data_IF_052611797218
#
_entry.id   IF_052611797218
#
_cell.length_a   1.000
_cell.length_b   1.000
_cell.length_c   1.000
_cell.angle_alpha   90.00
_cell.angle_beta   90.00
_cell.angle_gamma   90.00
#
_symmetry.space_group_name_H-M   'P 1'
#
loop_
_entity.id
_entity.type
_entity.pdbx_description
1 polymer ?
#
# COMPACT_ATOMS: atom_id res chain seq x y z
N UNK A 1 -3.63 -3.52 15.44
CA UNK A 1 -2.84 -3.15 14.40
C UNK A 1 -3.53 -3.94 12.85
N UNK A 2 -4.01 -3.40 12.28
CA UNK A 2 -4.58 -4.22 10.91
C UNK A 2 -3.84 -5.04 10.00
N UNK A 3 -4.29 -5.80 10.32
CA UNK A 3 -3.29 -7.17 9.35
C UNK A 3 -4.09 -7.39 8.28
N UNK A 4 -3.68 -6.29 7.80
CA UNK A 4 -4.44 -6.25 6.11
C UNK A 4 -3.48 -6.66 5.06
N UNK A 5 -3.95 -7.53 4.05
CA UNK A 5 -3.96 -7.80 2.81
C UNK A 5 -4.06 -5.97 1.85
N UNK A 6 -2.84 -6.13 1.24
CA UNK A 6 -2.68 -4.75 0.15
C UNK A 6 -3.38 -5.30 -1.39
N UNK A 7 -5.00 -4.48 -1.89
CA UNK A 7 -5.94 -4.98 -2.81
C UNK A 7 -5.94 -4.01 -3.59
N UNK A 8 -5.11 -4.18 -4.67
CA UNK A 8 -5.04 -3.05 -5.56
C UNK A 8 -6.54 -2.57 -6.38
N UNK A 9 -7.24 -3.45 -6.60
CA UNK A 9 -8.96 -4.04 -7.02
C UNK A 9 -8.28 -4.04 -8.86
N UNK A 10 -9.07 -4.05 -9.65
CA UNK A 10 -8.96 -4.41 -10.85
C UNK A 10 -9.73 -3.21 -11.86
N UNK A 11 -8.45 -2.98 -12.92
CA UNK A 11 -9.01 -1.69 -13.56
C UNK A 11 -7.49 -1.75 -15.03
N UNK A 12 -7.98 -1.00 -15.76
CA UNK A 12 -7.23 -0.97 -17.06
C UNK A 12 -6.26 0.35 -17.16
N UNK A 13 -6.23 1.00 -15.79
CA UNK A 13 -5.33 1.94 -15.71
C UNK A 13 -4.03 2.02 -15.02
N UNK A 14 -3.05 2.27 -15.39
CA UNK A 14 -1.49 2.25 -14.66
C UNK A 14 -1.87 2.59 -13.17
N UNK A 15 -1.47 2.33 -12.18
CA UNK A 15 -1.35 2.74 -10.69
C UNK A 15 -0.02 2.77 -10.32
N UNK A 16 0.34 4.09 -9.49
CA UNK A 16 2.17 4.46 -9.37
C UNK A 16 1.35 4.75 -8.16
N UNK A 17 2.20 3.87 -6.97
CA UNK A 17 2.30 4.30 -5.51
C UNK A 17 3.57 4.97 -5.25
N UNK A 18 3.80 5.33 -4.40
CA UNK A 18 5.11 5.98 -4.04
C UNK A 18 4.95 5.81 -1.67
N UNK A 19 5.75 5.10 -1.24
CA UNK A 19 5.51 4.96 -0.36
C UNK A 19 6.47 3.42 0.43
N UNK A 20 5.92 3.17 2.06
CA UNK A 20 6.26 2.30 2.11
C UNK A 20 4.98 1.12 2.97
N UNK A 21 5.00 -0.62 2.04
CA UNK A 21 3.98 -0.87 2.30
C UNK A 21 4.18 -1.99 3.13
N UNK A 22 3.51 -2.78 3.48
CA UNK A 22 3.17 -4.16 4.30
C UNK A 22 2.11 -4.53 4.41
N UNK A 23 2.03 -5.44 3.43
CA UNK A 23 0.91 -6.77 3.60
C UNK A 23 1.01 -8.08 4.34
N UNK A 24 0.62 -7.83 5.84
CA UNK A 24 0.99 -8.76 6.45
C UNK A 24 0.49 -10.10 5.97
N UNK A 25 -0.33 -10.08 5.05
CA UNK A 25 -1.63 -11.16 5.08
C UNK A 25 -1.38 -11.52 3.50
N UNK A 26 -0.89 -10.84 3.17
CA UNK A 26 -0.22 -10.94 1.45
C UNK A 26 -0.64 -9.57 0.59
N UNK A 27 -0.45 -9.67 -0.67
CA UNK A 27 -0.89 -8.98 -1.59
C UNK A 27 -1.51 -9.41 -3.03
N UNK A 28 -2.38 -8.63 -3.37
CA UNK A 28 -3.54 -8.82 -4.30
C UNK A 28 -3.20 -7.73 -5.39
N UNK A 29 -2.63 -7.93 -6.41
CA UNK A 29 -2.11 -7.10 -7.64
C UNK A 29 -2.96 -7.47 -8.74
N UNK A 30 -3.91 -6.82 -9.09
CA UNK A 30 -5.24 -7.38 -9.96
C UNK A 30 -5.71 -6.40 -11.38
N UNK A 31 -4.37 -5.79 -11.52
CA UNK A 31 -4.86 -4.39 -12.87
C UNK A 31 -4.59 -5.29 -13.68
N UNK A 32 -4.56 -4.82 -14.77
CA UNK A 32 -4.46 -5.17 -16.47
C UNK A 32 -4.93 -4.54 -17.40
N UNK A 33 -3.98 -3.94 -18.34
CA UNK A 33 -4.56 -3.28 -19.28
C UNK A 33 -5.57 -4.10 -20.52
N UNK A 34 -5.95 -4.83 -20.75
CA UNK A 34 -6.85 -5.25 -21.31
C UNK A 34 -6.35 -5.19 -22.80
N UNK A 35 -4.73 -5.60 -22.99
CA UNK A 35 -4.09 -5.55 -24.06
C UNK A 35 -3.12 -6.45 -23.97
N UNK A 36 -2.09 -5.86 -24.79
CA UNK A 36 -0.63 -6.32 -25.27
C UNK A 36 0.65 -5.62 -24.58
N UNK A 37 -0.26 -4.73 -23.74
CA UNK A 37 0.68 -3.62 -23.10
C UNK A 37 1.26 -4.50 -21.89
N UNK A 38 0.52 -5.35 -21.61
CA UNK A 38 1.01 -5.76 -20.08
C UNK A 38 2.53 -6.51 -19.87
N UNK A 39 2.92 -7.10 -21.59
CA UNK A 39 4.38 -7.65 -21.58
C UNK A 39 5.40 -6.93 -21.63
N UNK A 40 5.26 -5.31 -21.49
CA UNK A 40 5.91 -4.14 -22.21
C UNK A 40 5.78 -2.90 -21.16
N UNK A 41 5.08 -3.10 -20.29
CA UNK A 41 4.90 -2.04 -19.17
C UNK A 41 4.21 -2.58 -18.09
N UNK A 42 4.76 -2.32 -17.22
CA UNK A 42 3.90 -3.36 -15.45
C UNK A 42 2.47 -2.16 -15.33
N UNK A 43 1.44 -2.55 -14.91
CA UNK A 43 -0.01 -2.40 -14.70
C UNK A 43 0.37 -1.64 -13.78
N UNK A 44 1.22 -2.16 -12.42
CA UNK A 44 1.34 -1.19 -10.96
C UNK A 44 2.25 -1.09 -10.69
N UNK A 45 2.90 0.00 -9.96
CA UNK A 45 4.33 0.33 -9.77
C UNK A 45 4.29 0.62 -8.54
N UNK A 46 5.44 0.31 -7.46
CA UNK A 46 5.43 0.24 -6.31
C UNK A 46 6.88 1.03 -6.53
N UNK A 47 6.74 2.62 -6.06
CA UNK A 47 8.23 3.27 -5.51
C UNK A 47 8.83 3.41 -4.30
N UNK A 48 9.38 2.50 -3.50
CA UNK A 48 9.95 2.96 -2.45
C UNK A 48 10.40 4.58 -2.07
N UNK A 49 9.93 4.38 -1.01
CA UNK A 49 9.65 6.07 -0.32
C UNK A 49 9.82 6.23 0.58
N UNK A 50 11.42 5.91 1.44
CA UNK A 50 11.72 5.53 2.95
C UNK A 50 11.37 7.24 3.80
N UNK A 51 12.19 8.27 2.70
CA UNK A 51 12.21 9.62 2.97
C UNK A 51 10.75 9.91 3.51
N UNK A 52 9.36 9.62 3.15
CA UNK A 52 8.69 10.03 3.41
C UNK A 52 7.89 9.36 4.93
N UNK A 53 8.57 8.47 5.49
CA UNK A 53 8.77 7.68 6.81
C UNK A 53 9.46 8.99 7.53
N UNK A 54 10.54 9.42 7.30
CA UNK A 54 11.77 10.35 7.88
C UNK A 54 11.38 11.30 7.73
N UNK A 55 10.40 12.29 6.86
CA UNK A 55 10.28 13.78 6.95
C UNK A 55 8.84 13.75 7.50
N UNK A 56 7.56 12.97 7.39
CA UNK A 56 6.58 13.50 8.13
C UNK A 56 6.62 13.98 9.74
N UNK A 57 5.95 15.00 9.53
CA UNK A 57 5.34 15.44 11.33
C UNK A 57 5.14 14.47 11.90
N UNK A 58 5.57 14.69 12.92
CA UNK A 58 5.45 14.09 14.30
C UNK A 58 3.92 13.78 14.64
N UNK A 59 2.90 14.34 14.18
CA UNK A 59 1.82 14.53 14.51
C UNK A 59 0.65 13.27 13.64
N UNK A 60 1.42 13.44 12.64
CA UNK A 60 0.85 12.13 11.74
C UNK A 60 1.80 11.00 12.01
N UNK A 61 3.09 11.09 12.66
CA UNK A 61 3.40 9.78 12.93
C UNK A 61 2.62 8.97 14.12
N UNK A 62 1.53 9.69 14.87
CA UNK A 62 1.53 9.37 16.16
C UNK A 62 0.40 8.34 15.89
N UNK A 63 0.02 7.09 16.07
CA UNK A 63 -1.26 6.46 16.54
C UNK A 63 -2.58 7.00 17.22
N UNK A 64 -3.36 8.02 16.13
CA UNK A 64 -4.59 8.14 17.02
C UNK A 64 -5.32 7.01 17.83
N UNK A 65 -5.31 5.70 17.55
CA UNK A 65 -5.68 4.86 18.59
C UNK A 65 -5.14 4.07 18.95
N UNK A 66 -4.66 4.18 20.43
CA UNK A 66 -3.79 3.40 21.38
C UNK A 66 -4.50 2.19 21.42
N UNK A 67 -4.77 0.96 21.38
CA UNK A 67 -5.62 0.31 21.68
C UNK A 67 -5.19 -0.44 23.46
N UNK A 68 -5.62 -0.39 24.34
CA UNK A 68 -5.26 -0.15 25.34
C UNK A 68 -6.40 -2.07 26.30
N UNK A 69 -5.84 -3.09 26.67
CA UNK A 69 -6.72 -3.89 26.79
C UNK A 69 -7.00 -3.71 28.22
N UNK A 70 -8.07 -3.34 28.58
CA UNK A 70 -9.25 -3.12 29.72
C UNK A 70 -9.36 -4.72 30.38
N UNK A 71 -8.88 -5.20 31.13
CA UNK A 71 -8.70 -6.71 31.74
C UNK A 71 -10.37 -6.65 32.83
N UNK A 72 -11.40 -7.33 32.60
CA UNK A 72 -12.66 -7.04 33.31
C UNK A 72 -12.28 -7.33 34.85
#
# INVERSE_FOLDING_TARGET
>A
MADGVIDTGSATTKLILGGTWVGWQGVNLKRDFKTDRNETEPAEVFRYRPDLIANVPLYMKRASLVWEEVAP
#
